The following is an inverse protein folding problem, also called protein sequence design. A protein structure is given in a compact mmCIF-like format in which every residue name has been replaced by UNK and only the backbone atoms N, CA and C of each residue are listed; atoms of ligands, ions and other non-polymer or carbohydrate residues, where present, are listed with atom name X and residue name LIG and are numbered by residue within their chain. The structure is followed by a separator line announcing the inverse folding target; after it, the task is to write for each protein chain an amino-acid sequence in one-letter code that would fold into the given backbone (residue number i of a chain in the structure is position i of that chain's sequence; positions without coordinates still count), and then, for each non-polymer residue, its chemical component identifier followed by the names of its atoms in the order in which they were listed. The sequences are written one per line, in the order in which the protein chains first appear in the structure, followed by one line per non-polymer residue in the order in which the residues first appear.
data_IF_874451451028
#
_entry.id   IF_874451451028
#
_cell.length_a   1.000
_cell.length_b   1.000
_cell.length_c   1.000
_cell.angle_alpha   90.00
_cell.angle_beta   90.00
_cell.angle_gamma   90.00
#
_symmetry.space_group_name_H-M   'P 1'
#
loop_
_entity.id
_entity.type
_entity.pdbx_description
1 polymer ?
#
# COMPACT_ATOMS: atom_id res chain seq x y z
N UNK A 1 0.59 11.58 27.25
CA UNK A 1 0.11 11.12 26.13
C UNK A 1 1.86 10.74 24.95
N UNK A 2 1.72 9.84 24.41
CA UNK A 2 2.43 9.57 23.82
C UNK A 2 2.77 10.73 22.05
N UNK A 3 3.43 11.10 21.99
CA UNK A 3 3.52 11.70 20.69
C UNK A 3 4.71 10.74 19.91
N UNK A 4 4.18 10.31 18.76
CA UNK A 4 5.01 9.75 17.83
C UNK A 4 5.38 10.75 16.88
N UNK A 5 7.12 10.74 16.63
CA UNK A 5 7.89 11.70 14.77
C UNK A 5 7.75 11.24 14.04
N UNK A 6 6.90 9.90 13.62
CA UNK A 6 5.95 9.76 12.40
C UNK A 6 4.93 8.74 12.75
N UNK A 7 3.96 9.12 11.15
CA UNK A 7 3.18 7.91 11.15
C UNK A 7 3.19 6.77 11.22
N UNK A 8 4.81 6.41 10.09
CA UNK A 8 4.81 5.00 10.36
C UNK A 8 5.47 4.43 11.21
N UNK A 9 5.24 4.91 12.25
CA UNK A 9 6.03 4.09 13.67
C UNK A 9 4.16 3.46 14.89
N UNK A 10 3.19 4.18 14.02
CA UNK A 10 2.17 3.43 14.06
C UNK A 10 1.21 2.45 13.50
N UNK A 11 2.28 2.05 11.85
CA UNK A 11 2.19 0.52 11.19
C UNK A 11 2.25 -0.22 12.49
N UNK A 12 1.46 -1.32 12.69
CA UNK A 12 1.50 -2.49 12.97
C UNK A 12 0.88 -2.39 14.80
N UNK A 13 1.54 -2.77 15.99
CA UNK A 13 1.19 -3.17 17.20
C UNK A 13 -0.25 -2.83 17.24
N UNK A 14 -1.51 -3.11 15.83
CA UNK A 14 -2.62 -3.57 16.60
C UNK A 14 -3.23 -4.19 17.59
N UNK A 15 -4.40 -3.61 17.74
CA UNK A 15 -4.85 -4.57 19.11
C UNK A 15 -5.39 -6.12 18.99
N UNK A 16 -5.67 -6.78 19.70
CA UNK A 16 -6.46 -8.13 19.54
C UNK A 16 -7.53 -7.99 20.60
N UNK A 17 -9.09 -8.69 20.48
CA UNK A 17 -9.76 -8.79 21.23
C UNK A 17 -10.50 -9.49 20.79
N UNK A 18 -10.94 -10.13 22.13
CA UNK A 18 -11.42 -11.07 22.64
C UNK A 18 -13.26 -10.94 22.07
N UNK A 19 -13.24 -11.82 20.99
CA UNK A 19 -15.10 -11.64 20.52
C UNK A 19 -15.60 -13.04 20.73
N UNK A 20 -15.05 -13.79 21.67
CA UNK A 20 -15.43 -15.35 21.84
C UNK A 20 -16.87 -14.90 22.40
N UNK A 21 -17.93 -14.17 22.22
CA UNK A 21 -19.13 -13.77 22.59
C UNK A 21 -19.65 -14.21 20.98
N UNK A 22 -19.19 -13.98 20.12
CA UNK A 22 -19.76 -14.29 18.70
C UNK A 22 -19.78 -15.85 18.46
N UNK A 23 -19.18 -16.52 19.09
CA UNK A 23 -18.79 -17.91 18.73
C UNK A 23 -19.90 -18.69 18.93
N UNK A 24 -20.59 -19.42 18.04
CA UNK A 24 -21.30 -20.58 18.24
C UNK A 24 -21.33 -21.72 18.64
N UNK A 25 -19.97 -21.72 19.40
CA UNK A 25 -19.65 -22.75 20.22
C UNK A 25 -18.42 -22.17 21.61
N UNK A 26 -19.41 -22.54 22.63
CA UNK A 26 -19.00 -22.02 23.64
C UNK A 26 -17.33 -22.56 24.44
N UNK A 27 -16.91 -23.10 23.87
CA UNK A 27 -16.02 -23.85 24.31
C UNK A 27 -14.54 -23.06 23.21
N UNK A 28 -14.63 -22.74 22.50
CA UNK A 28 -14.02 -21.54 20.96
C UNK A 28 -13.54 -20.44 21.73
N UNK A 29 -12.71 -19.87 22.16
CA UNK A 29 -12.16 -18.74 21.93
C UNK A 29 -11.74 -18.11 20.18
N UNK A 30 -12.32 -17.29 20.52
CA UNK A 30 -12.29 -16.16 19.18
C UNK A 30 -11.24 -15.07 19.14
N UNK A 31 -10.46 -14.51 18.49
CA UNK A 31 -9.43 -13.35 18.76
C UNK A 31 -9.23 -12.55 17.55
N UNK A 32 -10.16 -11.45 17.49
CA UNK A 32 -9.82 -10.36 16.57
C UNK A 32 -9.01 -9.26 16.08
N UNK A 33 -7.55 -9.76 15.61
CA UNK A 33 -7.02 -9.01 15.31
C UNK A 33 -7.38 -6.96 14.65
N UNK A 34 -7.65 -6.62 15.22
CA UNK A 34 -8.01 -5.10 14.48
C UNK A 34 -6.97 -4.62 13.82
N UNK A 35 -6.34 -5.19 12.42
CA UNK A 35 -5.54 -4.22 11.33
C UNK A 35 -6.03 -3.46 10.67
N UNK A 36 -7.23 -3.16 10.90
CA UNK A 36 -8.39 -1.82 9.90
C UNK A 36 -7.74 -0.10 11.10
N UNK A 37 -6.77 -0.83 12.51
CA UNK A 37 -6.34 0.24 13.13
C UNK A 37 -5.08 0.87 12.66
N UNK A 38 -4.29 0.25 11.93
CA UNK A 38 -3.05 0.32 10.86
C UNK A 38 -3.14 2.22 9.82
N UNK A 39 -2.86 3.07 10.10
CA UNK A 39 -2.87 4.68 9.62
C UNK A 39 -3.34 4.79 8.20
N UNK A 40 -3.88 3.98 7.37
CA UNK A 40 -4.55 3.45 6.14
C UNK A 40 -5.94 2.75 6.56
N UNK A 41 -5.72 2.36 7.62
CA UNK A 41 -6.84 1.68 7.31
C UNK A 41 -6.93 0.08 7.20
N UNK A 42 -5.79 -0.11 6.96
CA UNK A 42 -5.41 -1.64 6.68
C UNK A 42 -4.18 -2.52 7.22
N UNK A 43 -4.39 -3.83 7.22
CA UNK A 43 -3.09 -4.79 6.68
C UNK A 43 -2.21 -4.21 6.23
N UNK A 44 -2.39 -3.84 4.97
CA UNK A 44 -1.42 -3.47 3.82
C UNK A 44 -0.38 -2.26 4.37
N UNK A 45 -0.67 -1.43 4.97
CA UNK A 45 0.31 -0.61 5.58
C UNK A 45 1.64 -1.34 5.90
N UNK A 46 1.55 -2.74 6.77
CA UNK A 46 2.47 -3.51 7.08
C UNK A 46 3.72 -3.92 6.02
N UNK A 47 2.88 -4.94 5.03
CA UNK A 47 3.11 -5.23 4.16
C UNK A 47 3.89 -4.01 2.71
N UNK A 48 3.38 -3.02 2.50
CA UNK A 48 4.03 -1.23 1.88
C UNK A 48 5.49 -1.43 3.07
N UNK A 49 5.30 -1.47 4.08
CA UNK A 49 6.29 -1.21 4.67
C UNK A 49 7.57 -1.58 4.76
N UNK A 50 7.04 -3.01 4.55
CA UNK A 50 8.34 -4.32 4.42
C UNK A 50 8.80 -3.99 2.90
N UNK A 51 7.58 -3.91 1.79
CA UNK A 51 8.44 -3.65 0.61
C UNK A 51 9.73 -2.42 0.22
N UNK A 52 9.47 -1.56 1.37
CA UNK A 52 9.87 -0.18 0.84
C UNK A 52 11.24 -0.19 1.81
N UNK A 53 11.11 -0.80 3.07
CA UNK A 53 12.78 -1.33 3.66
C UNK A 53 13.52 -2.20 3.45
N UNK A 54 12.66 -3.17 2.39
CA UNK A 54 13.37 -3.91 1.57
C UNK A 54 14.03 -3.74 0.26
N UNK A 55 13.36 -2.88 -0.31
CA UNK A 55 13.91 -2.14 -1.41
C UNK A 55 15.35 -1.21 -1.55
N UNK A 56 15.00 -0.68 0.02
CA UNK A 56 15.56 0.56 0.50
C UNK A 56 17.02 -0.17 0.88
N UNK A 57 17.21 -1.51 1.79
CA UNK A 57 17.88 -2.18 1.95
C UNK A 57 18.76 -2.98 0.73
N UNK A 58 18.02 -3.25 -0.04
CA UNK A 58 18.88 -3.99 -1.00
C UNK A 58 19.63 -3.35 -2.38
N UNK A 59 19.66 -1.53 -2.25
CA UNK A 59 19.77 -0.76 -3.18
C UNK A 59 18.62 -0.48 -4.41
N UNK A 60 17.70 -1.39 -4.39
CA UNK A 60 16.56 -1.37 -5.91
C UNK A 60 15.94 0.18 -5.39
N UNK A 61 15.63 0.45 -4.11
CA UNK A 61 15.10 2.18 -4.30
C UNK A 61 15.99 2.99 -3.05
N UNK A 62 16.62 3.52 -3.93
CA UNK A 62 17.64 4.83 -3.27
C UNK A 62 16.63 6.16 -4.00
N UNK A 63 17.07 7.10 -2.72
CA UNK A 63 16.91 8.52 -2.55
C UNK A 63 16.45 9.09 -4.04
N UNK A 64 15.33 9.59 -4.40
CA UNK A 64 14.85 10.42 -5.49
C UNK A 64 14.53 9.38 -6.77
N UNK A 65 14.79 8.07 -6.58
CA UNK A 65 14.06 7.36 -7.44
C UNK A 65 12.57 6.95 -7.28
N UNK A 66 12.02 6.52 -8.56
CA UNK A 66 10.80 6.93 -8.84
C UNK A 66 10.17 5.68 -8.10
N UNK A 67 9.23 4.97 -7.57
CA UNK A 67 8.20 4.06 -7.08
C UNK A 67 7.07 3.40 -8.08
N UNK A 68 6.87 2.60 -9.13
CA UNK A 68 5.91 1.95 -9.40
C UNK A 68 5.45 0.88 -9.20
N UNK A 69 3.84 0.87 -9.01
CA UNK A 69 3.44 -0.39 -8.55
C UNK A 69 1.85 -0.24 -9.34
N UNK A 70 1.47 -1.67 -9.85
CA UNK A 70 -0.42 -2.27 -10.11
C UNK A 70 -0.97 -2.26 -9.17
N UNK A 71 -1.43 -1.41 -8.76
CA UNK A 71 -2.32 -1.26 -7.12
C UNK A 71 -3.68 -0.38 -7.13
N UNK A 72 -4.83 -0.93 -6.99
CA UNK A 72 -6.08 -0.35 -7.37
C UNK A 72 -6.45 -0.30 -5.91
N UNK A 73 -5.84 -0.72 -4.93
CA UNK A 73 -6.18 -1.08 -3.81
C UNK A 73 -5.64 -0.76 -2.67
N UNK A 74 -5.61 -0.93 -0.92
CA UNK A 74 -5.24 -1.01 -0.15
C UNK A 74 -3.35 -0.90 0.11
N UNK A 75 -2.88 -1.68 -1.08
CA UNK A 75 -1.07 -1.96 -0.86
C UNK A 75 -1.27 -0.06 -1.59
N UNK A 76 -1.57 0.05 -3.00
CA UNK A 76 -0.94 1.23 -3.44
C UNK A 76 -1.17 2.21 -2.65
N UNK A 77 -2.28 3.01 -1.59
CA UNK A 77 -2.87 3.82 -0.74
C UNK A 77 -1.75 3.82 0.22
N UNK A 78 -0.89 2.54 1.04
CA UNK A 78 -0.09 2.05 2.08
C UNK A 78 1.15 2.99 1.46
N UNK A 79 1.59 2.39 0.26
CA UNK A 79 2.72 2.83 -0.27
C UNK A 79 2.69 4.19 -0.98
N UNK A 80 1.59 4.56 -1.23
CA UNK A 80 1.36 6.25 -1.18
C UNK A 80 1.85 6.94 -0.17
N UNK A 81 1.42 6.60 1.10
CA UNK A 81 1.62 7.10 2.02
C UNK A 81 3.25 7.22 2.32
N UNK A 82 3.62 6.10 2.38
CA UNK A 82 5.08 5.46 2.93
C UNK A 82 6.12 6.52 2.43
N UNK A 83 5.69 6.22 0.84
CA UNK A 83 6.54 7.34 -0.25
C UNK A 83 6.86 9.00 0.03
N UNK A 84 5.62 9.36 -0.16
CA UNK A 84 5.09 10.46 1.12
C UNK A 84 6.14 10.90 2.14
N UNK A 85 6.22 10.10 2.74
CA UNK A 85 7.03 10.10 3.94
C UNK A 85 8.30 9.86 4.10
N UNK A 86 8.73 9.18 3.39
CA UNK A 86 10.41 8.97 2.55
C UNK A 86 10.81 9.61 1.75
N UNK A 87 9.82 10.17 1.50
CA UNK A 87 10.35 11.31 0.04
C UNK A 87 10.71 11.01 -1.41
N UNK A 88 9.83 9.62 -1.52
CA UNK A 88 10.07 8.78 -2.87
C UNK A 88 8.90 9.66 -3.67
N UNK A 89 9.04 9.65 -5.12
CA UNK A 89 7.60 10.31 -6.12
C UNK A 89 7.45 8.79 -6.06
N UNK A 90 6.27 8.66 -6.47
CA UNK A 90 5.42 7.29 -6.94
C UNK A 90 4.39 7.36 -7.92
N UNK A 91 4.10 6.70 -8.63
CA UNK A 91 3.14 6.27 -9.44
C UNK A 91 2.80 4.76 -9.43
N UNK A 92 1.20 4.88 -9.47
CA UNK A 92 0.38 3.86 -9.39
C UNK A 92 -0.39 3.94 -10.53
N UNK A 93 -0.43 2.52 -11.06
CA UNK A 93 -0.87 1.95 -12.59
C UNK A 93 -2.28 1.41 -11.99
N UNK A 94 -3.26 1.65 -12.41
CA UNK A 94 -4.59 0.90 -12.10
C UNK A 94 -5.35 1.51 -13.37
N UNK A 95 -6.76 0.55 -13.19
CA UNK A 95 -7.93 0.34 -14.08
C UNK A 95 -8.62 1.89 -14.35
N UNK A 96 -8.81 2.32 -15.82
CA UNK A 96 -9.64 3.48 -15.46
C UNK A 96 -10.64 3.58 -14.99
N UNK A 97 -10.99 2.41 -14.87
CA UNK A 97 -12.97 2.45 -14.18
C UNK A 97 -12.91 2.13 -12.83
N UNK A 98 -11.62 2.87 -12.24
CA UNK A 98 -11.55 2.89 -10.49
C UNK A 98 -12.43 3.78 -10.18
N UNK A 99 -13.16 3.60 -8.80
CA UNK A 99 -13.84 4.49 -8.58
C UNK A 99 -13.05 5.99 -7.57
N UNK A 100 -14.03 7.06 -8.27
CA UNK A 100 -13.42 8.26 -7.87
C UNK A 100 -12.43 8.47 -5.75
N UNK A 101 -13.15 7.87 -5.31
CA UNK A 101 -13.02 7.64 -3.95
C UNK A 101 -11.23 6.87 -3.63
N UNK A 102 -10.85 6.39 -4.39
CA UNK A 102 -9.73 5.28 -4.24
C UNK A 102 -9.05 6.18 -5.29
N UNK A 103 -9.26 7.14 -6.36
CA UNK A 103 -8.02 8.06 -6.59
C UNK A 103 -7.95 8.53 -5.93
N UNK A 104 -8.87 9.55 -5.46
CA UNK A 104 -8.71 10.59 -4.22
C UNK A 104 -8.12 10.28 -3.21
N UNK A 105 -7.87 9.00 -2.89
CA UNK A 105 -7.11 8.36 -1.78
C UNK A 105 -5.89 8.49 -2.05
N UNK A 106 -4.90 8.13 -3.08
CA UNK A 106 -3.89 7.96 -3.96
C UNK A 106 -3.83 9.24 -4.12
N UNK A 107 -4.09 10.31 -4.70
CA UNK A 107 -3.77 11.46 -4.55
C UNK A 107 -3.52 12.51 -3.64
N UNK A 108 -4.62 12.34 -2.45
CA UNK A 108 -4.15 12.85 -0.92
C UNK A 108 -2.62 12.41 -0.55
N UNK A 109 -1.92 11.18 -1.08
CA UNK A 109 -0.26 11.17 -0.70
C UNK A 109 0.54 11.35 -1.81
N UNK A 110 -0.09 11.97 -3.30
CA UNK A 110 0.87 12.80 -3.96
C UNK A 110 1.19 12.05 -4.67
N UNK A 111 0.15 10.84 -5.13
CA UNK A 111 0.88 9.21 -6.02
C UNK A 111 0.64 10.17 -7.47
N UNK A 112 1.35 9.62 -8.39
CA UNK A 112 0.71 10.47 -9.95
C UNK A 112 -0.48 9.19 -9.82
N UNK A 113 -1.05 9.23 -10.91
CA UNK A 113 -2.28 7.84 -11.81
C UNK A 113 -1.69 7.75 -12.76
N UNK A 114 -1.45 6.51 -13.33
CA UNK A 114 -1.59 5.89 -14.68
C UNK A 114 -2.72 5.40 -14.74
N UNK A 115 -3.32 5.32 -15.42
CA UNK A 115 -4.61 4.57 -16.09
C UNK A 115 -4.38 3.83 -16.86
N UNK A 116 -4.83 2.45 -16.91
CA UNK A 116 -4.88 0.95 -17.83
C UNK A 116 -6.49 1.06 -18.56
N UNK A 117 -6.11 0.61 -19.32
CA UNK A 117 -7.69 -0.10 -20.10
C UNK A 117 -8.38 -0.98 -19.14
N UNK A 118 -9.63 -0.53 -18.42
CA UNK A 118 -10.76 -0.28 -17.60
C UNK A 118 -11.23 -2.64 -17.68
N UNK A 119 -11.18 -2.47 -19.10
CA UNK A 119 -11.26 -4.03 -19.44
C UNK A 119 -11.01 -4.91 -19.06
N UNK A 120 -9.55 -4.83 -19.13
CA UNK A 120 -8.23 -5.36 -19.13
C UNK A 120 -8.25 -5.65 -17.17
N UNK A 121 -8.96 -4.94 -16.37
CA UNK A 121 -8.77 -5.57 -15.35
C UNK A 121 -7.19 -4.99 -14.33
N UNK A 122 -6.87 -5.22 -13.45
CA UNK A 122 -5.80 -5.47 -12.45
C UNK A 122 -4.74 -6.16 -13.32
N UNK A 123 -5.06 -7.10 -14.11
CA UNK A 123 -4.16 -8.00 -14.98
C UNK A 123 -3.48 -7.33 -16.28
N UNK A 124 -4.33 -6.16 -16.94
CA UNK A 124 -3.98 -4.84 -17.61
C UNK A 124 -3.08 -3.87 -16.81
N UNK A 125 -3.10 -3.19 -15.92
CA UNK A 125 -2.66 -2.70 -15.20
C UNK A 125 -0.76 -3.24 -14.65
N UNK A 126 -1.10 -4.58 -14.19
CA UNK A 126 0.36 -5.14 -13.87
C UNK A 126 1.04 -5.05 -15.57
N UNK A 127 0.30 -5.27 -16.15
CA UNK A 127 1.30 -5.50 -17.52
C UNK A 127 1.40 -4.04 -17.90
N UNK A 128 1.21 -3.00 -18.28
CA UNK A 128 1.30 -1.80 -18.10
C UNK A 128 2.10 -1.63 -17.33
N UNK A 129 2.41 -1.52 -16.13
CA UNK A 129 3.47 -1.02 -15.16
C UNK A 129 4.93 -1.93 -15.32
N UNK A 130 4.51 -3.26 -15.53
CA UNK A 130 5.53 -3.75 -15.68
C UNK A 130 6.48 -3.43 -17.20
N UNK A 131 5.37 -2.89 -18.37
CA UNK A 131 6.41 -2.27 -19.04
C UNK A 131 6.75 -1.00 -19.12
N UNK A 132 6.06 -0.57 -18.22
CA UNK A 132 6.88 1.22 -18.04
C UNK A 132 7.92 1.32 -17.17
N UNK A 133 8.22 -0.10 -15.84
CA UNK A 133 9.35 0.09 -15.24
C UNK A 133 10.44 -0.56 -16.39
N UNK A 134 10.16 -1.55 -17.56
CA UNK A 134 11.31 -1.67 -18.30
C UNK A 134 12.14 -0.19 -19.35
N UNK A 135 10.65 0.03 -19.72
CA UNK A 135 11.06 1.63 -20.58
C UNK A 135 11.81 2.74 -19.60
N UNK A 136 11.88 2.40 -17.69
CA UNK A 136 12.33 3.23 -17.22
C UNK A 136 13.06 2.79 -16.10
N UNK A 137 14.30 2.08 -16.62
CA UNK A 137 15.27 1.92 -15.15
C UNK A 137 15.38 1.99 -14.47
N UNK A 138 15.97 3.22 -14.27
CA UNK A 138 15.59 3.91 -13.20
C UNK A 138 14.77 4.25 -12.15
N UNK A 139 13.21 3.56 -12.65
CA UNK A 139 12.31 3.74 -11.21
C UNK A 139 12.47 2.00 -10.97
N UNK A 140 11.68 2.02 -9.69
CA UNK A 140 11.74 0.73 -8.86
C UNK A 140 10.54 0.15 -8.73
N UNK A 141 10.30 -0.89 -9.11
CA UNK A 141 9.35 -1.83 -9.15
C UNK A 141 9.08 -2.77 -8.29
N UNK A 142 8.24 -2.54 -7.41
CA UNK A 142 8.21 -3.18 -6.24
C UNK A 142 7.42 -4.08 -6.34
N UNK A 143 6.18 -4.65 -6.73
CA UNK A 143 5.36 -5.80 -7.20
C UNK A 143 5.42 -6.59 -6.02
N UNK A 144 3.78 -5.99 -5.53
CA UNK A 144 3.20 -6.84 -4.17
C UNK A 144 3.07 -8.40 -4.73
#
# INVERSE_FOLDING_TARGET
MAVHPSILDLIGDTPIVDVSVLSPNPSARLLAKLEGQNPTGSVKDRIARAMVEDAEADGTLVPGRTIIEPSSGNTGIALAMIARIRGYPIKIVLPENVSIERRQALEVFGAEIIASPGDEGSNGAVRLARRLADENPDWAFLYQ
#
